data_IF_041911881426
#
_entry.id   IF_041911881426
#
_cell.length_a   1.000
_cell.length_b   1.000
_cell.length_c   1.000
_cell.angle_alpha   90.00
_cell.angle_beta   90.00
_cell.angle_gamma   90.00
#
_symmetry.space_group_name_H-M   'P 1'
#
loop_
_entity.id
_entity.type
_entity.pdbx_description
1 polymer ?
#
# COMPACT_ATOMS: atom_id res chain seq x y z
N UNK A 1 15.28 -20.08 8.93
CA UNK A 1 14.30 -20.96 8.50
C UNK A 1 12.55 -20.94 9.30
N UNK A 2 12.27 -19.88 10.16
CA UNK A 2 11.00 -20.29 10.53
C UNK A 2 10.15 -21.23 10.35
N UNK A 3 9.67 -22.28 10.96
CA UNK A 3 8.30 -23.00 10.55
C UNK A 3 7.60 -21.95 10.40
N UNK A 4 7.12 -21.90 8.80
CA UNK A 4 5.96 -21.12 8.69
C UNK A 4 4.49 -22.03 9.31
N UNK A 5 3.78 -20.91 10.44
CA UNK A 5 2.83 -21.78 11.15
C UNK A 5 2.14 -21.63 10.20
N UNK A 6 1.50 -23.00 9.32
CA UNK A 6 0.41 -22.81 8.32
C UNK A 6 -0.85 -22.64 8.79
N UNK A 7 -1.01 -22.58 9.95
CA UNK A 7 -2.39 -21.83 10.54
C UNK A 7 -2.61 -20.34 10.27
N UNK A 8 -1.84 -19.62 10.09
CA UNK A 8 -1.73 -18.31 9.55
C UNK A 8 -2.02 -17.63 8.68
N UNK A 9 -1.27 -18.98 7.62
CA UNK A 9 -1.76 -18.72 5.82
C UNK A 9 -2.88 -19.49 5.41
N UNK A 10 -3.62 -20.28 6.42
CA UNK A 10 -4.67 -20.76 5.76
C UNK A 10 -5.83 -20.14 5.27
N UNK A 11 -6.30 -18.76 5.58
CA UNK A 11 -7.08 -18.00 5.00
C UNK A 11 -6.65 -17.50 3.86
N UNK A 12 -5.39 -17.70 3.11
CA UNK A 12 -4.60 -16.81 1.99
C UNK A 12 -5.12 -18.34 1.05
N UNK A 13 -4.26 -19.46 1.47
CA UNK A 13 -4.34 -20.62 0.48
C UNK A 13 -5.51 -20.57 0.00
N UNK A 14 -6.57 -21.18 1.33
CA UNK A 14 -7.92 -20.87 0.79
C UNK A 14 -8.84 -20.36 -0.31
N UNK A 15 -7.92 -18.75 0.02
CA UNK A 15 -8.28 -17.73 -1.32
C UNK A 15 -7.54 -18.03 -2.07
N UNK A 16 -6.77 -18.66 -2.56
CA UNK A 16 -5.81 -19.04 -3.79
C UNK A 16 -4.32 -18.24 -3.58
N UNK A 17 -4.32 -17.38 -2.94
CA UNK A 17 -3.28 -16.25 -2.32
C UNK A 17 -1.92 -17.04 -2.20
N UNK A 18 -0.77 -16.85 -2.58
CA UNK A 18 0.38 -17.40 -2.22
C UNK A 18 1.22 -15.94 -1.56
N UNK A 19 1.97 -16.27 -0.56
CA UNK A 19 3.04 -14.85 -0.17
C UNK A 19 4.47 -14.98 -0.57
N UNK A 20 4.77 -14.09 -1.18
CA UNK A 20 6.13 -14.15 -1.99
C UNK A 20 6.64 -12.49 -1.80
N UNK A 21 7.79 -13.00 -1.67
CA UNK A 21 8.88 -11.52 -1.48
C UNK A 21 8.94 -11.13 -2.79
N UNK A 22 8.75 -9.43 -2.81
CA UNK A 22 9.06 -8.83 -4.11
C UNK A 22 10.08 -9.00 -4.77
N UNK A 23 11.05 -9.44 -4.30
CA UNK A 23 12.09 -8.97 -4.99
C UNK A 23 13.47 -10.05 -3.83
N UNK A 24 14.12 -10.45 -5.12
CA UNK A 24 15.35 -11.26 -4.77
C UNK A 24 16.37 -10.05 -3.74
N UNK A 25 16.38 -9.09 -3.90
CA UNK A 25 17.44 -8.37 -3.17
C UNK A 25 17.58 -8.33 -1.41
N UNK A 26 18.95 -8.37 -1.49
CA UNK A 26 18.98 -8.67 0.34
C UNK A 26 17.96 -8.01 0.77
N UNK A 27 17.41 -6.52 0.75
CA UNK A 27 16.50 -6.32 1.54
C UNK A 27 14.77 -6.82 1.71
N UNK A 28 14.62 -7.36 1.26
CA UNK A 28 13.52 -8.42 0.58
C UNK A 28 13.50 -10.08 1.54
N UNK A 29 14.89 -9.74 1.96
CA UNK A 29 15.13 -11.41 2.57
C UNK A 29 15.83 -10.78 4.07
N UNK A 30 16.05 -9.41 4.07
CA UNK A 30 16.17 -9.04 5.57
C UNK A 30 15.12 -8.52 6.61
N UNK A 31 14.62 -7.80 6.19
CA UNK A 31 13.09 -7.04 6.50
C UNK A 31 11.57 -7.36 6.27
N UNK A 32 10.94 -7.57 6.94
CA UNK A 32 9.48 -7.84 6.85
C UNK A 32 8.49 -6.63 5.82
N UNK A 33 9.46 -5.29 6.26
CA UNK A 33 8.69 -4.16 6.33
C UNK A 33 9.86 -3.59 6.07
N UNK A 34 9.62 -2.23 4.87
CA UNK A 34 10.40 -0.83 4.37
C UNK A 34 9.72 0.09 4.64
N UNK A 35 10.25 1.51 5.31
CA UNK A 35 9.58 3.19 5.18
C UNK A 35 9.41 3.10 3.17
N UNK A 36 8.38 3.52 3.59
CA UNK A 36 7.89 3.83 1.86
C UNK A 36 7.88 5.58 1.91
N UNK A 37 7.13 6.34 2.48
CA UNK A 37 7.06 7.47 2.78
C UNK A 37 7.40 7.63 4.45
N UNK A 38 8.20 8.91 4.79
CA UNK A 38 8.89 9.67 5.46
C UNK A 38 8.68 11.20 5.83
N UNK A 39 7.94 11.74 6.91
CA UNK A 39 8.10 12.87 7.06
C UNK A 39 9.74 13.27 7.32
N UNK A 40 10.11 14.59 6.42
CA UNK A 40 11.57 14.89 6.66
C UNK A 40 11.81 15.33 8.19
N UNK A 41 11.23 15.51 8.76
CA UNK A 41 12.03 15.03 10.39
C UNK A 41 12.45 13.77 10.37
N UNK A 42 12.90 12.66 9.53
CA UNK A 42 12.93 11.16 9.92
C UNK A 42 14.05 11.18 8.56
N UNK A 43 14.84 10.42 9.07
CA UNK A 43 15.70 9.55 8.02
C UNK A 43 15.86 8.03 8.12
N UNK A 44 15.60 6.96 6.58
CA UNK A 44 16.13 5.80 7.18
C UNK A 44 17.44 6.07 6.87
N UNK A 45 17.88 4.80 7.42
CA UNK A 45 19.72 4.53 6.87
C UNK A 45 19.56 2.96 6.61
N UNK A 46 19.88 3.11 5.25
CA UNK A 46 19.81 1.60 5.12
C UNK A 46 20.93 0.33 5.22
N UNK A 47 22.18 0.97 6.16
CA UNK A 47 22.83 -0.22 6.66
C UNK A 47 22.56 -0.40 8.06
N UNK A 48 21.77 0.17 8.30
CA UNK A 48 21.60 0.40 10.21
C UNK A 48 19.69 -0.46 9.98
N UNK A 49 19.43 -0.16 8.63
CA UNK A 49 17.79 -0.83 8.88
C UNK A 49 16.85 -0.06 10.18
N UNK A 50 17.25 0.83 10.37
CA UNK A 50 16.53 1.93 10.90
C UNK A 50 16.07 3.67 10.85
N UNK A 51 15.05 3.71 10.98
CA UNK A 51 14.05 5.17 10.91
C UNK A 51 14.70 5.73 12.27
N UNK A 52 15.81 7.19 11.45
CA UNK A 52 15.96 7.68 12.88
C UNK A 52 15.45 9.19 12.84
N UNK A 53 14.99 9.65 13.60
CA UNK A 53 14.39 11.24 13.81
C UNK A 53 15.42 12.27 13.95
N UNK A 54 15.32 13.13 13.05
CA UNK A 54 16.96 14.28 13.08
C UNK A 54 16.64 15.43 13.59
N UNK A 55 16.82 15.59 14.98
CA UNK A 55 17.41 16.17 15.93
C UNK A 55 17.11 17.74 15.32
N UNK A 56 16.26 19.11 15.95
CA UNK A 56 16.26 20.24 15.21
C UNK A 56 15.39 20.11 14.09
N UNK A 57 15.11 19.41 12.78
CA UNK A 57 14.55 19.76 11.94
C UNK A 57 12.89 19.53 12.47
N UNK A 58 12.24 20.41 12.11
CA UNK A 58 10.24 20.57 11.66
C UNK A 58 9.83 20.28 10.75
N UNK A 59 9.00 19.18 10.85
CA UNK A 59 8.23 18.49 9.81
C UNK A 59 7.15 19.54 8.90
N UNK A 60 7.89 19.15 8.14
CA UNK A 60 7.12 20.23 6.88
C UNK A 60 6.49 19.65 5.03
N UNK A 61 7.27 18.31 5.35
CA UNK A 61 7.01 17.54 3.78
C UNK A 61 7.18 16.05 4.28
N UNK A 62 6.60 15.69 3.17
CA UNK A 62 6.97 14.17 3.38
C UNK A 62 7.91 13.80 1.77
N UNK A 63 8.78 12.58 2.26
CA UNK A 63 9.98 12.30 1.68
C UNK A 63 9.61 10.90 1.26
N UNK A 64 9.93 10.37 -0.17
CA UNK A 64 9.81 8.89 -0.87
C UNK A 64 10.96 8.42 -0.18
N UNK A 65 11.33 7.13 0.09
CA UNK A 65 12.26 6.62 0.62
C UNK A 65 12.82 5.32 -0.98
N UNK A 66 14.06 5.87 -1.34
CA UNK A 66 14.17 5.19 -2.66
C UNK A 66 14.28 4.06 -2.61
N UNK A 67 14.81 3.20 -1.68
CA UNK A 67 14.94 1.80 -1.36
C UNK A 67 13.80 1.12 -1.48
N UNK A 68 12.70 1.81 -1.19
CA UNK A 68 11.27 1.09 -1.15
C UNK A 68 10.81 1.36 -2.10
N UNK A 69 10.57 2.58 -2.64
CA UNK A 69 10.09 3.02 -4.24
C UNK A 69 11.18 1.78 -5.54
N UNK A 70 12.75 1.48 -5.69
CA UNK A 70 13.15 0.45 -6.00
C UNK A 70 12.08 -1.04 -5.90
N UNK A 71 11.81 -1.50 -4.89
CA UNK A 71 11.09 -2.54 -4.87
C UNK A 71 9.78 -2.64 -5.21
N UNK A 72 9.27 -1.30 -4.87
CA UNK A 72 8.20 -0.99 -5.38
C UNK A 72 7.91 -0.87 -7.17
N UNK A 73 8.99 -0.98 -7.60
CA UNK A 73 9.24 -0.70 -9.47
C UNK A 73 9.55 -2.16 -9.86
N UNK A 74 10.49 -3.01 -8.85
CA UNK A 74 10.58 -4.48 -9.20
C UNK A 74 9.46 -5.58 -9.25
N UNK A 75 7.93 -4.52 -8.72
CA UNK A 75 6.51 -5.11 -8.95
C UNK A 75 5.98 -5.24 -10.57
N UNK A 76 6.42 -5.84 -11.14
CA UNK A 76 5.27 -5.90 -12.90
C UNK A 76 4.30 -6.21 -13.10
N UNK A 77 3.58 -7.25 -12.22
CA UNK A 77 2.32 -7.47 -11.89
C UNK A 77 1.42 -6.56 -11.95
N UNK A 78 -0.15 -6.14 -12.26
CA UNK A 78 -0.65 -5.61 -11.97
C UNK A 78 -0.73 -5.26 -10.15
N UNK A 79 -1.36 -4.42 -9.73
CA UNK A 79 -1.08 -4.50 -7.95
C UNK A 79 -2.48 -3.83 -7.63
N UNK A 80 -2.54 -4.65 -6.38
CA UNK A 80 -4.05 -4.34 -5.82
C UNK A 80 -3.11 -3.91 -3.91
N UNK A 81 -3.57 -3.10 -3.77
CA UNK A 81 -3.02 -2.14 -2.69
C UNK A 81 -4.30 -2.22 -0.98
N UNK A 82 -3.21 -2.91 -0.85
CA UNK A 82 -4.40 -2.66 1.04
C UNK A 82 -3.87 -2.01 2.27
N UNK A 83 -4.27 -0.41 2.13
CA UNK A 83 -4.00 0.20 3.46
C UNK A 83 -4.03 0.86 5.02
N UNK A 84 -3.99 0.03 5.78
CA UNK A 84 -4.91 0.38 6.92
C UNK A 84 -4.18 2.05 7.63
N UNK A 85 -5.12 2.54 8.28
CA UNK A 85 -5.01 4.19 8.93
C UNK A 85 -5.84 3.98 10.05
N UNK A 86 -5.63 4.96 11.32
CA UNK A 86 -6.42 5.56 11.75
C UNK A 86 -5.60 5.26 13.55
N UNK A 87 -6.52 5.53 14.73
CA UNK A 87 -5.53 6.06 15.80
C UNK A 87 -4.49 5.56 16.10
N UNK A 88 -3.15 5.96 16.57
CA UNK A 88 -2.07 5.46 17.38
C UNK A 88 -2.93 4.51 18.06
N UNK A 89 -1.55 3.43 18.23
CA UNK A 89 -1.80 2.47 19.67
C UNK A 89 -3.07 1.47 19.59
N UNK A 90 -3.92 1.77 18.40
CA UNK A 90 -4.67 0.43 18.38
C UNK A 90 -4.88 -0.67 17.49
N UNK A 91 -3.94 -1.54 17.86
CA UNK A 91 -3.34 -2.34 16.68
C UNK A 91 -3.32 -2.81 15.42
N UNK A 92 -3.47 -1.68 14.61
CA UNK A 92 -3.07 -1.57 13.25
C UNK A 92 -2.43 -2.50 12.65
N UNK A 93 -0.97 -2.22 12.77
CA UNK A 93 0.42 -3.24 12.61
C UNK A 93 0.05 -4.39 13.05
N UNK A 94 -0.81 -4.98 13.35
CA UNK A 94 -0.80 -6.31 14.09
C UNK A 94 -1.90 -6.84 13.29
N UNK A 95 -3.15 -5.60 12.72
CA UNK A 95 -3.74 -6.62 11.78
C UNK A 95 -3.63 -6.92 10.16
N UNK A 96 -2.39 -5.83 9.75
CA UNK A 96 -1.85 -5.59 8.63
C UNK A 96 -0.92 -6.99 8.56
N UNK A 97 -0.17 -7.06 9.58
CA UNK A 97 0.77 -8.54 9.84
C UNK A 97 0.28 -9.36 9.87
N UNK A 98 -1.16 -10.11 10.06
CA UNK A 98 -2.02 -11.05 10.23
C UNK A 98 -2.56 -11.42 8.56
N UNK A 99 -2.80 -10.34 8.33
CA UNK A 99 -3.18 -10.08 6.50
C UNK A 99 -1.90 -10.28 5.67
N UNK A 100 -0.20 -9.85 6.34
CA UNK A 100 0.48 -10.67 5.65
C UNK A 100 0.98 -12.12 5.85
N UNK A 101 0.39 -12.95 6.82
CA UNK A 101 0.48 -14.43 7.14
C UNK A 101 1.13 -14.07 8.85
N UNK A 102 2.13 -13.37 9.54
CA UNK A 102 2.36 -13.30 10.10
C UNK A 102 1.98 -12.67 11.44
N UNK A 103 2.90 -12.57 12.54
CA UNK A 103 2.80 -11.87 13.85
C UNK A 103 3.26 -10.13 13.47
N UNK A 104 4.20 -10.32 12.85
CA UNK A 104 4.90 -9.22 13.28
C UNK A 104 5.79 -8.78 11.70
N UNK A 105 4.95 -8.77 10.53
CA UNK A 105 5.59 -8.41 9.55
C UNK A 105 5.58 -6.99 9.36
N UNK A 106 5.31 -6.03 10.30
CA UNK A 106 5.30 -4.28 10.73
C UNK A 106 5.53 -4.48 11.97
N UNK A 107 6.36 -3.49 12.53
CA UNK A 107 7.34 -3.43 13.66
C UNK A 107 5.66 -2.56 14.55
N UNK A 108 6.03 -3.67 15.81
CA UNK A 108 4.60 -3.35 16.70
C UNK A 108 5.45 -2.62 17.93
N UNK A 109 4.79 -1.66 17.95
CA UNK A 109 5.34 -0.43 19.33
C UNK A 109 4.26 -1.37 20.86
N UNK A 110 4.97 -1.66 21.94
CA UNK A 110 4.99 -1.99 23.04
C UNK A 110 5.01 -0.60 23.55
N UNK A 111 5.73 0.36 23.58
CA UNK A 111 6.02 2.06 24.33
C UNK A 111 4.47 2.76 23.94
N UNK A 112 4.36 3.49 24.85
CA UNK A 112 3.44 5.01 24.89
C UNK A 112 3.62 5.78 24.32
N UNK A 113 4.81 5.64 23.09
CA UNK A 113 5.33 6.40 22.01
C UNK A 113 5.28 5.76 20.71
N UNK A 114 4.62 6.75 18.90
CA UNK A 114 4.42 6.12 18.41
C UNK A 114 5.51 5.60 17.61
N UNK A 115 5.22 4.08 17.10
CA UNK A 115 6.65 3.63 16.59
C UNK A 115 6.83 3.79 15.01
N UNK A 116 5.83 4.02 14.30
CA UNK A 116 5.92 4.00 12.83
C UNK A 116 5.46 5.61 13.04
N UNK A 117 6.24 6.05 12.10
CA UNK A 117 6.60 7.55 11.40
C UNK A 117 6.51 7.47 10.21
N UNK A 118 5.37 7.80 8.94
CA UNK A 118 5.17 7.92 7.84
C UNK A 118 4.39 6.66 7.52
N UNK A 119 4.49 5.95 5.94
CA UNK A 119 3.86 5.18 5.58
C UNK A 119 4.53 4.03 5.52
N UNK A 120 4.73 2.19 5.88
CA UNK A 120 5.20 1.46 5.42
C UNK A 120 4.78 0.31 4.64
N UNK A 121 5.60 -0.53 3.66
CA UNK A 121 5.19 -1.06 2.99
C UNK A 121 5.75 -2.51 3.39
N UNK A 122 4.66 -3.57 3.23
CA UNK A 122 5.76 -4.83 3.76
C UNK A 122 6.44 -5.34 2.18
N UNK A 123 7.40 -6.22 2.74
CA UNK A 123 8.39 -6.51 1.54
C UNK A 123 8.10 -8.16 0.89
N UNK A 124 6.81 -8.47 1.32
CA UNK A 124 6.37 -9.56 0.65
C UNK A 124 4.92 -9.05 0.16
N UNK A 125 4.10 -9.62 -1.15
CA UNK A 125 3.08 -9.71 -1.47
C UNK A 125 2.38 -10.80 -1.43
N UNK A 126 0.75 -10.83 -1.81
CA UNK A 126 -0.14 -11.40 -1.51
C UNK A 126 -0.62 -11.69 -3.02
N UNK A 127 0.41 -12.81 -3.73
CA UNK A 127 -0.42 -13.00 -5.44
C UNK A 127 -1.48 -13.88 -5.61
N UNK A 128 -2.07 -13.33 -6.17
CA UNK A 128 -3.54 -14.51 -6.43
C UNK A 128 -3.30 -14.89 -8.13
N UNK A 129 -2.89 -15.60 -8.82
CA UNK A 129 -2.40 -16.04 -10.10
C UNK A 129 -4.42 -15.90 -10.86
N UNK A 130 -5.28 -16.33 -10.37
CA UNK A 130 -6.97 -16.60 -11.12
C UNK A 130 -6.91 -14.64 -11.36
N UNK A 131 -6.92 -14.15 -9.91
CA UNK A 131 -7.19 -12.46 -10.33
C UNK A 131 -6.26 -11.79 -11.19
N UNK A 132 -5.20 -12.11 -11.12
CA UNK A 132 -3.99 -11.68 -12.07
C UNK A 132 -3.28 -10.59 -11.46
N UNK A 133 -2.98 -10.56 -10.31
CA UNK A 133 -2.85 -9.09 -9.71
C UNK A 133 -1.83 -10.23 -8.27
N UNK A 134 -0.67 -8.89 -7.52
CA UNK A 134 -0.34 -8.84 -6.83
C UNK A 134 -0.75 -7.77 -5.61
N UNK A 135 -0.85 -8.47 -4.38
CA UNK A 135 -1.31 -7.58 -3.03
C UNK A 135 -0.25 -7.03 -2.30
N UNK A 136 0.06 -5.49 -2.25
CA UNK A 136 0.76 -4.91 -1.40
C UNK A 136 0.05 -3.94 -0.52
N UNK A 137 1.20 -4.62 1.06
CA UNK A 137 0.35 -4.18 2.15
C UNK A 137 0.85 -2.92 2.71
N UNK A 138 -0.06 -1.88 3.16
CA UNK A 138 1.04 -0.47 3.62
C UNK A 138 -0.06 -0.42 5.18
N UNK A 139 1.08 0.20 6.22
CA UNK A 139 1.14 0.62 7.55
C UNK A 139 0.78 1.88 7.78
N UNK A 140 -0.06 2.47 8.30
CA UNK A 140 0.44 4.28 8.26
C UNK A 140 0.90 4.32 9.97
N UNK A 141 1.43 5.61 9.73
CA UNK A 141 1.54 6.58 11.44
C UNK A 141 0.37 6.58 12.16
N UNK A 142 0.34 6.36 13.36
CA UNK A 142 -1.34 6.74 13.41
C UNK A 142 -1.31 7.76 14.50
N UNK A 143 -2.82 8.54 13.71
CA UNK A 143 -3.39 9.58 14.12
C UNK A 143 -3.24 10.10 15.25
N UNK A 144 -2.61 11.05 16.48
CA UNK A 144 -2.63 11.07 17.89
C UNK A 144 -3.19 12.61 17.85
N UNK A 145 -4.17 12.94 18.22
CA UNK A 145 -4.57 14.39 18.12
C UNK A 145 -4.39 14.68 20.04
N UNK A 146 -3.57 13.93 20.49
CA UNK A 146 -2.90 14.73 21.74
C UNK A 146 -1.43 15.62 21.80
N UNK A 147 -0.84 15.28 20.66
CA UNK A 147 0.17 15.89 20.44
C UNK A 147 -0.14 17.02 18.95
N UNK A 148 0.57 18.19 19.58
CA UNK A 148 -0.03 19.34 18.42
C UNK A 148 1.50 19.45 17.52
N UNK A 149 2.47 18.40 17.18
CA UNK A 149 3.45 18.51 16.47
C UNK A 149 3.16 17.60 15.12
N UNK A 150 2.33 16.70 15.38
CA UNK A 150 1.24 15.94 14.74
C UNK A 150 0.12 16.63 14.03
N UNK A 151 -0.21 18.15 14.08
CA UNK A 151 -1.17 18.60 13.35
C UNK A 151 -1.19 18.45 11.87
N UNK A 152 -0.09 17.80 11.53
CA UNK A 152 0.42 17.88 9.85
C UNK A 152 -0.18 16.32 9.26
N UNK A 153 -1.12 15.58 9.94
CA UNK A 153 -1.23 14.49 9.75
C UNK A 153 -2.21 14.70 8.20
N UNK A 154 -2.54 15.24 7.23
CA UNK A 154 -3.30 15.23 6.26
C UNK A 154 -2.73 14.90 5.05
N UNK A 155 -1.44 15.09 5.09
CA UNK A 155 -0.27 14.58 3.51
C UNK A 155 -0.57 12.95 3.78
N UNK A 156 -0.17 12.25 5.40
CA UNK A 156 -0.04 10.87 5.12
C UNK A 156 -1.09 10.35 4.65
N UNK A 157 -2.48 10.89 4.92
CA UNK A 157 -3.73 10.19 4.65
C UNK A 157 -4.41 10.48 3.59
N UNK A 158 -3.79 11.33 2.97
CA UNK A 158 -4.17 11.82 1.11
C UNK A 158 -3.29 10.80 0.81
N UNK A 159 -2.04 10.24 1.14
CA UNK A 159 -1.18 9.37 0.64
C UNK A 159 -2.05 8.15 0.53
N UNK A 160 -2.34 7.80 1.70
CA UNK A 160 -3.35 6.17 2.03
C UNK A 160 -4.12 6.04 1.03
N UNK A 161 -5.09 6.96 0.91
CA UNK A 161 -6.15 7.51 -0.35
C UNK A 161 -5.93 7.29 -1.21
N UNK A 162 -5.00 7.79 -2.20
CA UNK A 162 -4.41 7.78 -3.17
C UNK A 162 -3.59 6.54 -3.72
N UNK A 163 -3.17 5.78 -2.64
CA UNK A 163 -2.21 4.46 -3.15
C UNK A 163 -2.76 3.38 -3.37
N UNK A 164 -4.34 3.36 -1.94
CA UNK A 164 -4.86 2.05 -1.74
C UNK A 164 -6.04 1.23 -2.46
N UNK A 165 -6.40 0.69 -2.77
CA UNK A 165 -7.31 -0.36 -3.88
C UNK A 165 -8.34 -0.32 -2.17
N UNK A 166 -7.97 -0.57 -1.08
CA UNK A 166 -8.72 -1.16 0.00
C UNK A 166 -8.16 -0.06 1.36
N UNK A 167 -8.81 0.67 1.49
CA UNK A 167 -8.42 1.75 2.65
C UNK A 167 -9.55 0.97 3.66
N UNK A 168 -8.29 0.71 4.92
CA UNK A 168 -8.98 -0.25 6.14
C UNK A 168 -9.07 1.51 7.27
N UNK A 169 -9.82 2.29 7.87
CA UNK A 169 -9.79 2.80 8.88
C UNK A 169 -9.96 1.77 10.27
N UNK A 170 -9.14 2.26 10.89
CA UNK A 170 -9.22 1.38 12.42
C UNK A 170 -9.26 1.95 13.48
N UNK A 171 -10.12 1.83 14.09
CA UNK A 171 -10.69 2.79 15.49
C UNK A 171 -10.70 1.21 16.93
N UNK A 172 -10.60 1.77 18.09
CA UNK A 172 -10.77 0.85 19.12
C UNK A 172 -12.26 1.38 19.69
N UNK A 173 -12.93 0.13 20.30
CA UNK A 173 -14.50 0.12 20.25
C UNK A 173 -15.54 0.35 19.22
N UNK A 174 -16.62 0.78 19.55
CA UNK A 174 -17.74 0.90 18.97
C UNK A 174 -17.70 2.67 18.42
N UNK A 175 -18.10 3.38 17.41
CA UNK A 175 -17.57 4.81 16.63
C UNK A 175 -18.32 5.57 17.92
N UNK A 176 -17.34 6.78 17.92
CA UNK A 176 -17.01 7.55 19.04
C UNK A 176 -17.31 9.11 18.16
N UNK A 177 -17.75 10.13 18.95
CA UNK A 177 -17.33 11.41 18.19
C UNK A 177 -16.34 11.84 17.63
N UNK A 178 -15.35 11.15 18.57
CA UNK A 178 -13.87 11.67 18.08
C UNK A 178 -13.21 11.18 16.72
N UNK A 179 -13.81 9.66 16.72
CA UNK A 179 -13.69 8.86 15.48
C UNK A 179 -14.36 9.90 14.25
N UNK A 180 -15.12 10.23 14.42
CA UNK A 180 -15.97 11.46 13.56
C UNK A 180 -15.29 12.76 13.30
N UNK A 181 -14.97 13.05 14.01
CA UNK A 181 -13.78 14.22 13.77
C UNK A 181 -12.22 13.95 12.79
N UNK A 182 -11.39 12.82 13.41
CA UNK A 182 -10.99 12.16 12.37
C UNK A 182 -11.05 11.85 11.00
N UNK A 183 -12.52 11.33 10.58
CA UNK A 183 -13.32 10.76 9.41
C UNK A 183 -13.51 12.27 8.99
N UNK A 184 -13.48 13.19 9.41
CA UNK A 184 -13.96 14.35 8.70
C UNK A 184 -12.76 15.23 8.16
N UNK A 185 -11.44 15.01 8.85
CA UNK A 185 -10.59 15.31 8.21
C UNK A 185 -10.22 14.22 7.07
N UNK A 186 -10.67 12.89 6.91
CA UNK A 186 -10.47 12.24 5.52
C UNK A 186 -11.17 12.93 4.36
N UNK A 187 -12.42 13.55 5.27
CA UNK A 187 -13.53 13.86 4.03
C UNK A 187 -12.79 15.27 3.36
N UNK A 188 -12.49 16.24 4.37
CA UNK A 188 -12.00 17.33 4.09
C UNK A 188 -10.38 17.20 2.97
N UNK A 189 -10.16 16.30 3.59
CA UNK A 189 -8.75 16.26 2.41
C UNK A 189 -9.06 15.39 1.10
N UNK A 190 -9.71 14.87 1.50
CA UNK A 190 -10.60 13.92 0.05
C UNK A 190 -11.19 15.02 -0.94
N UNK A 191 -11.95 15.86 -0.16
CA UNK A 191 -12.71 16.62 -1.13
C UNK A 191 -11.81 17.72 -1.55
N UNK A 192 -10.34 17.90 -1.66
CA UNK A 192 -9.19 18.91 -2.36
C UNK A 192 -9.10 17.72 -3.36
N UNK A 193 -8.67 17.12 -3.07
CA UNK A 193 -8.21 15.70 -4.68
C UNK A 193 -8.96 16.12 -5.70
N UNK A 194 -8.69 15.97 -6.63
CA UNK A 194 -9.56 16.34 -8.14
C UNK A 194 -8.89 14.80 -8.82
N UNK A 195 -9.76 14.90 -9.64
CA UNK A 195 -9.91 13.73 -10.89
C UNK A 195 -8.88 14.31 -12.27
N UNK A 196 -9.47 15.22 -12.72
CA UNK A 196 -8.84 16.38 -13.82
C UNK A 196 -8.73 17.64 -13.61
N UNK A 197 -7.73 18.51 -14.11
CA UNK A 197 -6.80 19.70 -14.05
C UNK A 197 -8.34 20.60 -14.58
N UNK A 198 -8.43 21.35 -13.42
CA UNK A 198 -9.60 22.88 -13.44
C UNK A 198 -11.16 22.18 -13.60
N UNK A 199 -11.63 21.14 -13.31
CA UNK A 199 -12.62 20.62 -12.67
C UNK A 199 -12.92 20.67 -11.49
N UNK A 200 -14.41 21.28 -11.10
CA UNK A 200 -14.89 21.35 -9.82
C UNK A 200 -15.26 20.20 -9.40
N UNK A 201 -14.95 19.73 -7.61
CA UNK A 201 -15.06 18.10 -7.44
C UNK A 201 -16.70 17.86 -7.85
N UNK A 202 -17.45 18.40 -7.92
CA UNK A 202 -18.75 18.29 -8.20
C UNK A 202 -19.63 17.97 -9.76
N UNK A 203 -18.30 17.94 -10.84
CA UNK A 203 -18.83 17.68 -11.96
C UNK A 203 -18.62 15.87 -12.35
N UNK A 204 -17.89 15.36 -11.84
CA UNK A 204 -17.25 13.81 -12.04
C UNK A 204 -17.44 13.10 -10.41
N UNK A 205 -18.14 12.94 -9.90
CA UNK A 205 -17.98 12.29 -8.61
C UNK A 205 -18.08 10.70 -9.02
N UNK A 206 -19.03 10.30 -10.31
CA UNK A 206 -18.70 9.22 -10.66
C UNK A 206 -17.34 8.27 -10.95
N UNK A 207 -16.37 9.43 -11.80
CA UNK A 207 -15.28 9.02 -12.05
C UNK A 207 -14.06 8.91 -11.05
N UNK A 208 -14.46 9.61 -10.01
CA UNK A 208 -14.02 9.69 -8.79
C UNK A 208 -14.34 8.74 -7.77
N UNK A 209 -15.56 7.83 -7.31
CA UNK A 209 -15.95 7.30 -7.29
C UNK A 209 -15.31 5.55 -7.71
N UNK A 210 -15.21 5.81 -8.89
CA UNK A 210 -14.53 4.32 -9.24
C UNK A 210 -12.77 4.47 -9.20
N UNK A 211 -12.32 5.56 -9.15
CA UNK A 211 -10.88 5.32 -8.73
C UNK A 211 -10.39 5.41 -7.35
N UNK A 212 -10.87 5.74 -6.31
CA UNK A 212 -11.11 5.95 -5.31
C UNK A 212 -11.33 3.89 -4.56
N UNK A 213 -10.49 4.40 -3.35
CA UNK A 213 -10.21 2.68 -2.34
C UNK A 213 -11.74 2.37 -2.23
N UNK A 214 -12.04 0.76 -2.10
CA UNK A 214 -13.33 0.93 -1.21
C UNK A 214 -12.51 0.92 0.21
N UNK A 215 -13.98 1.17 0.93
CA UNK A 215 -13.59 1.78 2.12
C UNK A 215 -14.06 0.79 3.21
N UNK A 216 -13.08 0.41 4.24
CA UNK A 216 -13.51 -0.36 5.45
C UNK A 216 -13.15 0.16 6.88
N UNK A 217 -14.41 0.12 7.73
CA UNK A 217 -14.21 0.28 9.03
C UNK A 217 -14.09 -0.84 10.01
N UNK A 218 -12.43 -0.79 10.10
CA UNK A 218 -12.07 -2.01 11.32
C UNK A 218 -12.51 -1.60 12.58
N UNK A 219 -13.30 -2.22 13.58
CA UNK A 219 -13.93 -1.94 14.56
C UNK A 219 -13.35 -2.73 15.75
N UNK A 220 -12.07 -2.40 16.72
CA UNK A 220 -11.57 -3.63 17.41
C UNK A 220 -11.96 -3.34 18.79
N UNK A 221 -11.69 -4.54 19.66
CA UNK A 221 -12.54 -4.11 20.88
C UNK A 221 -13.88 -4.05 21.41
N UNK A 222 -14.73 -5.15 20.24
CA UNK A 222 -16.14 -5.06 20.21
C UNK A 222 -16.92 -6.35 20.82
N UNK A 223 -17.54 -5.78 21.85
CA UNK A 223 -18.04 -6.95 22.60
C UNK A 223 -19.47 -7.44 22.77
N UNK A 224 -20.17 -6.05 22.11
CA UNK A 224 -21.58 -5.87 22.06
C UNK A 224 -22.19 -6.50 21.04
N UNK A 225 -23.11 -7.13 21.35
CA UNK A 225 -24.29 -7.12 19.91
C UNK A 225 -24.18 -5.56 19.39
N UNK A 226 -24.33 -5.73 17.97
CA UNK A 226 -24.79 -4.77 17.33
C UNK A 226 -26.42 -4.45 16.83
N UNK A 227 -27.30 -3.67 17.56
CA UNK A 227 -28.67 -4.20 17.78
C UNK A 227 -29.11 -2.15 16.67
N UNK A 228 -30.54 -2.80 15.89
CA UNK A 228 -30.82 -1.36 15.36
C UNK A 228 -31.71 -0.69 16.53
N UNK A 229 -31.72 0.56 16.96
CA UNK A 229 -32.02 1.34 18.11
C UNK A 229 -33.50 1.12 18.16
N UNK A 230 -33.98 1.00 17.25
CA UNK A 230 -35.82 1.57 17.12
C UNK A 230 -36.77 -0.07 16.75
N UNK A 231 -36.05 -0.94 16.54
CA UNK A 231 -36.25 -2.90 16.27
C UNK A 231 -35.66 -3.35 17.07
N UNK A 232 -34.59 -3.17 17.67
CA UNK A 232 -33.93 -4.34 18.34
C UNK A 232 -33.24 -5.29 17.63
N UNK A 233 -33.44 -5.41 16.57
CA UNK A 233 -33.04 -6.48 16.01
C UNK A 233 -31.14 -6.47 15.67
N UNK A 234 -30.48 -7.72 15.57
CA UNK A 234 -29.23 -8.01 15.36
C UNK A 234 -28.69 -7.60 13.93
N UNK A 235 -27.62 -6.85 14.27
CA UNK A 235 -27.25 -5.72 12.83
C UNK A 235 -25.90 -6.34 12.17
N UNK A 236 -25.77 -6.64 11.06
CA UNK A 236 -24.14 -6.81 10.58
C UNK A 236 -23.43 -5.53 10.99
N UNK A 237 -22.22 -5.85 10.87
CA UNK A 237 -21.17 -4.27 11.16
C UNK A 237 -21.48 -3.34 10.15
N UNK A 238 -21.77 -3.80 8.88
CA UNK A 238 -21.85 -2.80 7.34
C UNK A 238 -22.92 -1.92 7.64
N UNK A 239 -24.44 -2.66 8.19
CA UNK A 239 -25.50 -2.30 7.91
C UNK A 239 -25.21 -1.20 9.71
N UNK A 240 -25.01 -1.62 10.68
CA UNK A 240 -25.01 -1.13 12.04
C UNK A 240 -24.08 0.53 11.57
N UNK A 241 -23.22 0.82 10.62
CA UNK A 241 -22.22 1.94 10.35
C UNK A 241 -22.96 2.22 9.41
N UNK A 242 -23.62 1.91 8.39
CA UNK A 242 -24.48 2.60 7.36
C UNK A 242 -25.94 3.53 7.61
N UNK A 243 -26.88 2.22 8.77
CA UNK A 243 -28.12 2.73 9.02
C UNK A 243 -27.73 3.02 10.37
N UNK A 244 -26.89 3.31 11.79
CA UNK A 244 -26.61 3.89 12.48
C UNK A 244 -25.82 4.35 12.74
N UNK A 245 -25.01 4.57 12.75
CA UNK A 245 -23.79 5.17 12.64
C UNK A 245 -23.98 6.50 11.94
N UNK A 246 -23.67 6.74 10.51
CA UNK A 246 -24.59 7.33 9.24
C UNK A 246 -26.04 7.83 9.20
N UNK A 247 -26.52 7.24 10.03
CA UNK A 247 -27.94 7.75 9.78
C UNK A 247 -27.93 9.70 10.13
N UNK A 248 -29.25 9.95 9.07
CA UNK A 248 -29.55 10.93 9.26
C UNK A 248 -31.06 10.83 9.55
N UNK A 249 -30.71 12.07 10.77
CA UNK A 249 -32.09 12.10 11.48
C UNK A 249 -33.43 12.69 10.58
N UNK A 250 -34.16 12.25 9.92
CA UNK A 250 -35.23 12.80 9.11
C UNK A 250 -36.05 13.47 9.99
N UNK A 251 -35.89 13.83 10.76
CA UNK A 251 -37.25 14.84 11.44
C UNK A 251 -36.32 16.35 12.12
N UNK A 252 -35.20 16.43 12.05
CA UNK A 252 -34.01 17.23 11.76
C UNK A 252 -33.77 18.20 10.41
N UNK A 253 -34.29 19.97 10.42
CA UNK A 253 -34.12 20.26 9.52
C UNK A 253 -32.48 20.50 8.89
N UNK A 254 -31.63 20.48 9.83
CA UNK A 254 -29.98 20.84 9.89
C UNK A 254 -29.64 19.66 10.18
N UNK A 255 -28.24 19.00 9.55
CA UNK A 255 -27.49 17.74 9.48
C UNK A 255 -26.67 18.13 10.51
N UNK A 256 -26.20 17.33 11.30
CA UNK A 256 -25.44 17.29 12.14
C UNK A 256 -24.10 16.95 11.56
N UNK A 257 -23.02 17.10 11.99
CA UNK A 257 -21.53 17.03 11.76
C UNK A 257 -21.52 15.46 11.07
N UNK A 258 -21.79 14.43 12.29
CA UNK A 258 -21.64 13.45 12.24
C UNK A 258 -22.47 13.06 10.49
N UNK A 259 -23.81 13.31 10.31
CA UNK A 259 -24.34 13.23 9.14
C UNK A 259 -23.55 13.48 7.73
N UNK A 260 -23.13 14.60 7.83
CA UNK A 260 -22.62 15.06 6.61
C UNK A 260 -21.07 14.37 6.52
N UNK A 261 -20.56 14.10 6.91
CA UNK A 261 -19.07 12.52 7.40
C UNK A 261 -19.31 11.66 6.46
N UNK A 262 -20.75 11.17 7.20
CA UNK A 262 -21.58 9.59 6.60
C UNK A 262 -21.72 9.84 5.36
N UNK A 263 -22.82 10.44 4.96
CA UNK A 263 -22.96 11.06 3.89
C UNK A 263 -21.69 11.41 2.84
N UNK A 264 -21.11 12.10 3.10
CA UNK A 264 -19.50 12.00 2.28
C UNK A 264 -18.89 10.72 2.14
N UNK A 265 -18.53 10.31 2.99
CA UNK A 265 -17.97 8.69 3.08
C UNK A 265 -18.93 7.73 2.03
N UNK A 266 -19.85 7.72 2.43
CA UNK A 266 -20.66 7.36 1.21
C UNK A 266 -20.99 7.39 0.07
N UNK A 267 -20.61 8.82 -0.35
CA UNK A 267 -20.88 9.31 -1.71
C UNK A 267 -19.24 9.15 -2.32
N UNK A 268 -18.26 9.32 -1.88
CA UNK A 268 -16.90 9.42 -2.01
C UNK A 268 -16.55 7.63 -2.59
N UNK A 269 -16.89 6.68 -1.70
CA UNK A 269 -16.52 5.54 -1.35
C UNK A 269 -17.28 4.58 -2.37
N UNK A 270 -16.79 3.96 -3.38
CA UNK A 270 -18.19 2.80 -3.86
C UNK A 270 -18.13 1.46 -3.06
N UNK A 271 -17.92 1.15 -2.28
CA UNK A 271 -17.91 0.57 -1.32
C UNK A 271 -17.94 0.86 0.29
N UNK A 272 -18.79 0.84 1.32
CA UNK A 272 -18.45 1.26 2.24
C UNK A 272 -18.39 0.15 2.93
N UNK A 273 -17.72 -1.03 3.70
CA UNK A 273 -17.79 -2.06 4.85
C UNK A 273 -17.59 -2.13 5.77
N UNK A 274 -17.86 -2.80 6.98
CA UNK A 274 -17.13 -2.72 8.42
C UNK A 274 -17.14 -3.94 9.16
N UNK A 275 -15.97 -4.14 9.48
CA UNK A 275 -15.59 -5.41 10.66
C UNK A 275 -15.46 -5.25 11.73
N UNK A 276 -15.95 -6.22 12.64
CA UNK A 276 -15.59 -6.36 14.18
C UNK A 276 -14.68 -7.29 14.56
N UNK A 277 -13.90 -6.81 15.44
CA UNK A 277 -12.86 -7.68 16.05
C UNK A 277 -12.91 -7.97 17.67
N UNK A 278 -12.98 -8.60 17.97
CA UNK A 278 -13.24 -8.94 19.75
C UNK A 278 -11.57 -7.98 20.76
N UNK A 279 -11.50 -8.50 21.38
CA UNK A 279 -10.33 -8.06 22.60
C UNK A 279 -9.70 -9.46 22.34
N UNK A 280 -8.16 -9.42 21.91
CA UNK A 280 -7.18 -9.98 21.80
C UNK A 280 -6.87 -11.28 23.08
N UNK A 281 -7.22 -10.48 24.47
CA UNK A 281 -6.67 -11.36 25.66
C UNK A 281 -6.43 -10.15 26.22
N UNK A 282 -5.87 -10.99 27.53
CA UNK A 282 -5.54 -10.06 28.48
C UNK A 282 -4.55 -9.13 28.80
N UNK A 283 -4.51 -8.44 29.67
CA UNK A 283 -3.47 -7.19 29.63
C UNK A 283 -1.96 -7.60 29.37
N UNK A 284 -1.42 -8.54 29.75
CA UNK A 284 -0.41 -9.24 29.31
C UNK A 284 -0.45 -9.50 27.84
N UNK A 285 -1.70 -9.65 27.19
CA UNK A 285 -1.57 -10.34 25.75
C UNK A 285 -1.63 -9.07 24.78
N UNK A 286 -2.16 -8.19 25.51
CA UNK A 286 -2.46 -6.97 24.82
C UNK A 286 -0.89 -5.96 24.91
N UNK A 287 -0.33 -6.02 25.95
CA UNK A 287 1.11 -5.51 25.67
C UNK A 287 1.97 -5.45 24.89
N UNK A 288 2.22 -7.20 25.11
CA UNK A 288 2.66 -8.02 23.59
C UNK A 288 2.19 -9.55 23.00
N UNK A 289 1.50 -8.53 22.03
CA UNK A 289 0.75 -9.58 21.39
C UNK A 289 1.79 -10.96 20.43
N UNK A 290 2.75 -10.49 20.18
CA UNK A 290 3.62 -11.45 19.62
C UNK A 290 4.43 -12.04 20.95
N UNK A 291 5.00 -11.71 21.64
CA UNK A 291 5.46 -12.94 22.45
C UNK A 291 4.31 -13.73 23.29
N UNK A 292 2.74 -12.99 23.39
CA UNK A 292 2.33 -13.70 23.73
C UNK A 292 1.39 -14.05 23.13
N UNK A 293 1.66 -14.82 21.47
CA UNK A 293 0.78 -15.10 20.81
C UNK A 293 0.18 -16.55 20.88
N UNK A 294 0.83 -17.62 21.93
CA UNK A 294 0.05 -18.14 21.94
C UNK A 294 -1.12 -18.57 23.01
N UNK A 295 -1.26 -17.70 23.81
CA UNK A 295 -2.35 -16.99 24.42
C UNK A 295 -3.58 -16.41 24.38
N UNK A 296 -3.46 -15.87 23.01
CA UNK A 296 -4.13 -15.07 22.25
C UNK A 296 -5.94 -15.66 22.28
N UNK A 297 -6.57 -15.26 22.62
CA UNK A 297 -8.07 -15.53 23.11
C UNK A 297 -8.20 -16.49 21.22
N UNK A 298 -9.17 -17.40 21.61
CA UNK A 298 -9.51 -18.45 20.47
C UNK A 298 -10.65 -17.96 19.54
N UNK A 299 -11.56 -16.90 20.13
CA UNK A 299 -12.65 -16.21 19.54
C UNK A 299 -11.89 -15.14 18.50
N UNK A 300 -11.01 -14.63 19.16
CA UNK A 300 -9.88 -13.24 18.60
C UNK A 300 -9.51 -14.10 17.01
N UNK A 301 -8.89 -15.26 17.48
CA UNK A 301 -8.14 -15.79 16.19
C UNK A 301 -8.92 -16.48 15.27
N UNK A 302 -10.24 -16.72 15.78
CA UNK A 302 -10.97 -17.18 15.00
C UNK A 302 -11.51 -15.60 13.60
N UNK A 303 -11.71 -15.27 14.79
CA UNK A 303 -12.65 -13.50 13.77
C UNK A 303 -11.39 -13.01 12.87
N UNK A 304 -9.80 -13.53 13.26
CA UNK A 304 -8.95 -12.66 12.51
C UNK A 304 -8.83 -13.35 11.24
N UNK A 305 -8.92 -14.71 11.12
CA UNK A 305 -9.65 -15.39 10.26
C UNK A 305 -10.59 -14.87 9.09
N UNK A 306 -11.65 -15.00 9.63
CA UNK A 306 -12.69 -14.73 9.27
C UNK A 306 -12.41 -13.10 9.03
N UNK A 307 -11.75 -12.13 9.21
CA UNK A 307 -11.12 -10.44 8.73
C UNK A 307 -10.45 -10.97 7.38
N UNK A 308 -9.62 -11.76 7.44
CA UNK A 308 -8.59 -11.78 6.45
C UNK A 308 -8.91 -12.54 5.03
N UNK A 309 -10.01 -13.74 5.46
CA UNK A 309 -10.91 -14.23 3.89
C UNK A 309 -11.62 -13.57 3.71
N UNK A 310 -12.16 -12.40 4.25
CA UNK A 310 -13.42 -11.29 3.57
C UNK A 310 -12.65 -10.82 2.83
N UNK A 311 -11.25 -9.91 3.27
CA UNK A 311 -9.96 -8.64 2.45
C UNK A 311 -10.35 -9.72 1.11
N UNK A 312 -9.62 -10.76 1.33
CA UNK A 312 -8.81 -11.73 0.46
C UNK A 312 -9.91 -12.07 -1.13
N UNK A 313 -10.89 -12.48 -0.25
CA UNK A 313 -12.38 -12.68 -1.35
C UNK A 313 -12.56 -11.58 -2.09
N UNK A 314 -12.67 -9.80 -1.44
CA UNK A 314 -12.90 -9.14 -2.22
C UNK A 314 -11.83 -7.99 -2.81
N UNK A 315 -11.14 -8.28 -2.54
CA UNK A 315 -10.17 -7.37 -3.18
C UNK A 315 -9.30 -7.54 -4.94
N UNK A 316 -9.67 -6.62 -5.02
CA UNK A 316 -9.83 -5.48 -6.51
C UNK A 316 -8.25 -5.06 -6.80
N UNK A 317 -7.96 -4.76 -8.03
CA UNK A 317 -6.56 -4.29 -8.42
C UNK A 317 -6.97 -2.72 -8.20
N UNK A 318 -6.13 -1.98 -8.12
CA UNK A 318 -6.11 -0.44 -7.98
C UNK A 318 -6.37 -0.09 -9.50
N UNK A 319 -7.66 0.61 -9.61
CA UNK A 319 -8.09 1.24 -10.93
C UNK A 319 -7.56 2.67 -11.18
N UNK A 320 -7.71 2.47 -12.50
CA UNK A 320 -7.21 4.35 -13.32
C UNK A 320 -8.34 4.47 -13.89
N UNK A 321 -8.33 5.69 -14.45
CA UNK A 321 -9.16 6.42 -15.38
C UNK A 321 -9.50 5.76 -16.47
N UNK A 322 -8.49 4.79 -17.16
CA UNK A 322 -9.05 4.67 -18.32
C UNK A 322 -9.54 2.94 -17.66
N UNK A 323 -10.48 2.67 -18.30
CA UNK A 323 -11.54 1.81 -18.45
C UNK A 323 -10.58 0.74 -18.82
N UNK A 324 -10.76 -0.66 -17.86
CA UNK A 324 -10.01 -1.73 -18.02
C UNK A 324 -8.16 -1.81 -17.80
N UNK A 325 -7.87 -0.36 -17.73
CA UNK A 325 -6.19 -0.80 -17.17
C UNK A 325 -6.11 -0.92 -16.04
N UNK A 326 -4.63 -1.58 -16.18
CA UNK A 326 -4.12 -1.99 -14.63
C UNK A 326 -2.90 -1.55 -14.05
N UNK A 327 -3.13 -0.83 -13.02
CA UNK A 327 -1.74 0.20 -12.58
C UNK A 327 -0.49 -1.27 -11.67
N UNK A 328 0.51 -0.83 -12.11
CA UNK A 328 1.51 -1.97 -12.33
C UNK A 328 2.37 -1.39 -10.87
N UNK A 329 3.89 -2.36 -10.44
CA UNK A 329 3.92 -1.52 -9.54
C UNK A 329 4.76 -0.21 -9.73
N UNK A 330 5.55 -0.85 -10.90
CA UNK A 330 6.53 0.67 -11.63
C UNK A 330 5.45 1.86 -11.72
N UNK A 331 4.49 1.53 -12.71
CA UNK A 331 3.51 2.79 -12.49
C UNK A 331 3.09 3.25 -11.17
N UNK A 332 3.03 2.53 -10.26
CA UNK A 332 2.27 3.00 -8.85
C UNK A 332 3.44 3.94 -7.90
N UNK A 333 4.71 3.68 -8.34
CA UNK A 333 6.50 3.99 -7.88
C UNK A 333 5.91 5.59 -8.61
N UNK A 334 5.76 5.43 -9.44
CA UNK A 334 6.25 7.13 -10.87
C UNK A 334 5.08 7.84 -10.09
N UNK A 335 3.69 7.00 -9.89
CA UNK A 335 2.42 7.92 -9.14
C UNK A 335 2.97 8.41 -7.85
N UNK A 336 3.34 7.73 -6.91
CA UNK A 336 3.53 7.70 -5.83
C UNK A 336 4.79 9.49 -5.47
N UNK A 337 5.85 9.30 -6.31
CA UNK A 337 6.55 10.33 -6.82
C UNK A 337 5.60 11.62 -7.14
N UNK A 338 4.60 11.65 -8.50
CA UNK A 338 4.02 12.92 -8.75
C UNK A 338 3.18 13.13 -7.33
N UNK A 339 2.36 12.80 -6.71
CA UNK A 339 1.90 12.50 -5.20
C UNK A 339 2.51 13.38 -4.41
N UNK A 340 3.72 12.56 -3.77
CA UNK A 340 4.12 13.46 -2.75
C UNK A 340 4.67 14.73 -3.37
N UNK A 341 5.14 14.82 -4.44
CA UNK A 341 5.53 16.37 -4.86
C UNK A 341 4.04 17.25 -4.30
N UNK A 342 2.74 16.39 -5.18
CA UNK A 342 1.69 17.43 -5.28
C UNK A 342 1.16 17.74 -3.91
N UNK A 343 1.59 17.04 -2.86
CA UNK A 343 0.89 17.11 -1.02
C UNK A 343 2.47 17.87 -0.40
N UNK A 344 3.31 18.11 -1.26
CA UNK A 344 4.57 18.67 -0.49
C UNK A 344 4.02 20.09 -0.73
N UNK A 345 3.19 20.74 -2.23
CA UNK A 345 3.17 21.99 -2.53
C UNK A 345 1.71 22.58 -1.76
N UNK A 346 2.19 23.65 -1.21
CA UNK A 346 0.89 24.18 -0.58
C UNK A 346 -0.34 24.65 -1.34
N UNK A 347 0.04 24.91 -2.73
CA UNK A 347 -0.24 25.93 -3.64
C UNK A 347 -1.10 24.41 -4.60
N UNK A 348 -0.29 23.86 -4.74
CA UNK A 348 -0.83 22.20 -5.64
C UNK A 348 -2.03 21.26 -5.09
N UNK A 349 -2.55 20.38 -5.39
CA UNK A 349 -3.61 19.56 -5.58
C UNK A 349 -3.54 18.22 -5.95
N UNK A 350 -3.39 17.76 -5.52
CA UNK A 350 -3.26 15.87 -6.13
C UNK A 350 -4.24 15.64 -7.06
N UNK A 351 -3.75 15.93 -8.31
CA UNK A 351 -4.51 15.37 -9.38
C UNK A 351 -4.06 13.92 -9.95
N UNK A 352 -5.23 13.02 -9.79
CA UNK A 352 -5.22 11.64 -10.35
C UNK A 352 -4.61 11.28 -11.53
N UNK A 353 -5.22 12.13 -12.65
CA UNK A 353 -5.15 12.26 -14.03
C UNK A 353 -3.84 12.21 -14.51
N UNK A 354 -3.13 13.12 -13.47
CA UNK A 354 -1.60 14.07 -14.02
C UNK A 354 -1.31 13.02 -13.48
N UNK A 355 -0.78 12.34 -12.48
CA UNK A 355 -0.36 11.37 -11.81
C UNK A 355 -0.21 10.45 -12.79
N UNK A 356 -0.98 9.80 -13.09
CA UNK A 356 -1.35 8.58 -14.23
C UNK A 356 -0.94 8.96 -15.55
N UNK A 357 -0.79 9.79 -15.96
CA UNK A 357 -0.46 10.53 -17.30
C UNK A 357 1.25 10.51 -17.72
N UNK A 358 1.48 11.27 -16.31
CA UNK A 358 2.69 11.51 -15.99
C UNK A 358 3.72 9.67 -16.06
N UNK A 359 3.03 8.44 -15.36
CA UNK A 359 3.49 7.21 -15.27
C UNK A 359 3.33 6.25 -16.84
N UNK A 360 2.16 6.57 -17.91
CA UNK A 360 2.09 6.55 -18.90
C UNK A 360 3.61 6.96 -19.83
N UNK A 361 3.56 7.78 -19.69
CA UNK A 361 4.77 8.85 -20.46
C UNK A 361 5.63 8.62 -20.08
N UNK A 362 6.26 8.32 -18.62
CA UNK A 362 7.74 7.49 -18.24
C UNK A 362 7.86 5.92 -18.93
N UNK A 363 6.80 5.44 -18.98
CA UNK A 363 6.10 3.82 -19.29
C UNK A 363 6.88 4.24 -20.96
N UNK A 364 5.89 4.74 -21.98
CA UNK A 364 6.44 4.82 -22.85
C UNK A 364 7.88 4.97 -23.36
N UNK A 365 8.36 6.41 -22.40
CA UNK A 365 9.40 6.62 -22.77
C UNK A 365 11.15 5.20 -22.66
N UNK A 366 10.53 4.41 -21.63
CA UNK A 366 11.41 2.86 -20.88
C UNK A 366 10.91 2.09 -22.23
N UNK A 367 9.94 1.65 -22.52
CA UNK A 367 9.84 0.97 -23.91
C UNK A 367 10.25 1.49 -25.02
N UNK A 368 10.14 2.62 -25.53
CA UNK A 368 11.05 2.91 -26.82
C UNK A 368 12.56 3.16 -26.55
N UNK A 369 13.11 3.36 -25.37
CA UNK A 369 14.66 2.85 -25.59
C UNK A 369 14.93 1.36 -25.56
N UNK A 370 14.36 0.93 -24.82
CA UNK A 370 14.81 -0.27 -24.61
C UNK A 370 14.47 -1.37 -26.50
N UNK A 371 13.09 -0.37 -26.87
CA UNK A 371 13.07 -0.87 -28.59
C UNK A 371 13.95 -0.82 -29.42
N UNK A 372 15.18 0.70 -29.23
CA UNK A 372 16.35 1.01 -29.74
C UNK A 372 17.25 -0.04 -29.63
N UNK A 373 17.30 0.08 -28.06
CA UNK A 373 18.76 -0.54 -28.02
C UNK A 373 18.71 -2.30 -28.69
N UNK A 374 17.63 -2.61 -28.53
CA UNK A 374 17.22 -4.47 -28.92
C UNK A 374 17.54 -4.30 -30.37
N UNK A 375 17.05 -3.36 -30.91
CA UNK A 375 17.22 -3.39 -32.35
C UNK A 375 18.37 -2.52 -32.80
N UNK A 376 19.65 -1.80 -32.19
CA UNK A 376 20.76 -1.64 -32.61
C UNK A 376 21.32 -2.88 -31.89
N UNK A 377 21.47 -3.52 -31.36
CA UNK A 377 21.90 -4.88 -30.99
C UNK A 377 21.86 -6.01 -31.45
N UNK A 378 20.38 -6.39 -32.56
CA UNK A 378 20.47 -7.13 -33.03
C UNK A 378 20.98 -7.19 -34.60
N UNK A 379 20.12 -5.77 -35.06
CA UNK A 379 21.21 -5.33 -36.60
C UNK A 379 23.15 -5.45 -36.18
N UNK A 380 23.61 -4.57 -35.16
CA UNK A 380 24.95 -5.37 -34.91
C UNK A 380 25.39 -6.92 -35.07
N UNK A 381 24.37 -7.81 -34.54
CA UNK A 381 24.76 -9.01 -34.68
C UNK A 381 24.48 -9.51 -35.73
N UNK A 382 23.82 -8.89 -36.63
CA UNK A 382 23.34 -9.32 -37.97
C UNK A 382 24.80 -8.92 -39.30
N UNK A 383 25.08 -7.33 -38.90
CA UNK A 383 26.05 -7.11 -39.37
C UNK A 383 27.46 -8.01 -38.99
N UNK A 384 27.72 -8.11 -37.63
CA UNK A 384 28.41 -9.31 -37.98
C UNK A 384 28.88 -10.82 -38.48
N UNK A 385 27.42 -11.58 -38.10
CA UNK A 385 27.79 -12.65 -39.57
C UNK A 385 27.50 -12.60 -40.81
N UNK A 386 27.19 -11.73 -41.10
CA UNK A 386 27.23 -10.91 -42.43
C UNK A 386 28.97 -11.38 -43.26
N UNK A 387 29.49 -9.74 -42.32
CA UNK A 387 30.85 -9.90 -42.40
C UNK A 387 31.77 -11.04 -41.75
N UNK A 388 31.55 -12.12 -40.78
CA UNK A 388 31.97 -13.02 -40.72
C UNK A 388 31.94 -14.29 -42.00
N UNK A 389 30.71 -13.94 -42.61
CA UNK A 389 30.51 -15.23 -44.61
C UNK A 389 30.81 -14.33 -44.90
N UNK A 390 31.29 -13.44 -45.05
CA UNK A 390 31.97 -12.89 -46.33
C UNK A 390 33.47 -12.62 -46.49
N UNK A 391 34.17 -12.85 -44.90
CA UNK A 391 35.55 -13.07 -45.32
C UNK A 391 35.91 -14.50 -45.80
N UNK A 392 36.91 -14.42 -46.48
CA UNK A 392 37.77 -15.71 -47.31
C UNK A 392 38.05 -16.41 -45.83
N UNK A 393 37.76 -17.82 -45.74
CA UNK A 393 38.67 -18.49 -44.96
C UNK A 393 40.26 -18.25 -45.38
N UNK A 394 40.91 -17.64 -44.77
CA UNK A 394 42.74 -17.32 -45.01
C UNK A 394 43.00 -18.68 -44.40
N UNK A 395 43.15 -19.41 -44.98
CA UNK A 395 43.81 -20.90 -44.41
C UNK A 395 45.56 -20.37 -44.22
N UNK A 396 45.87 -20.33 -43.21
CA UNK A 396 47.24 -19.64 -42.74
C UNK A 396 47.95 -21.10 -42.93
N UNK A 397 48.18 -21.70 -44.49
CA UNK A 397 49.51 -22.49 -43.67
C UNK A 397 50.83 -22.17 -43.33
N UNK A 398 51.45 -22.96 -42.56
CA UNK A 398 52.48 -22.98 -41.56
C UNK A 398 53.33 -22.91 -42.98
N UNK A 399 54.28 -21.63 -42.54
CA UNK A 399 55.70 -21.21 -43.10
C UNK A 399 56.52 -22.31 -42.45
N UNK A 400 56.52 -24.09 -42.34
CA UNK A 400 57.40 -24.40 -42.01
C UNK A 400 58.52 -24.97 -43.84
N UNK A 401 59.77 -24.92 -43.28
CA UNK A 401 60.28 -25.61 -44.49
C UNK A 401 61.14 -24.80 -45.53
N UNK A 402 62.03 -23.78 -45.52
CA UNK A 402 63.21 -23.72 -46.45
C UNK A 402 64.27 -23.31 -45.40
N UNK A 403 64.81 -24.00 -44.48
CA UNK A 403 66.14 -23.90 -44.14
C UNK A 403 67.03 -24.52 -45.29
N UNK A 404 67.59 -24.18 -46.61
CA UNK A 404 68.74 -24.43 -47.16
C UNK A 404 69.63 -23.18 -47.30
N UNK A 405 70.50 -23.11 -46.54
CA UNK A 405 71.79 -22.15 -46.49
C UNK A 405 72.78 -22.80 -48.25
N UNK A 406 72.98 -21.94 -49.07
CA UNK A 406 73.48 -22.07 -50.36
C UNK A 406 75.33 -21.24 -50.21
N UNK A 407 75.86 -21.04 -48.91
CA UNK A 407 77.22 -20.38 -48.98
C UNK A 407 78.77 -21.59 -47.81
N UNK A 408 78.65 -22.92 -48.42
CA UNK A 408 79.89 -23.16 -47.76
C UNK A 408 80.75 -22.65 -48.69
N UNK A 409 81.73 -21.82 -48.35
CA UNK A 409 83.26 -21.47 -48.49
C UNK A 409 84.05 -20.88 -47.61
#
# INVERSE_FOLDING_TARGET
MATEDRSLTAPHIRQGYEILPISQRDLATRQTSVPLILPNDYQYDPSSVKVVKRPGVIRTHLVVVDEALELLRDVKDPVSVVGICGTAQSGKSYAVSRLAGTHDAFELGNKMYPKSSGIWMGTKVLRNREKGFVTILLDSEGTDAVYPEYADHGGLLVMMVLLTSLLIYNTMKVPTKKDLVELKVLTDVIGKIRVKENEEVTEDMGALRRVFPNFMWLLRDVYLKLVHPDTGEEMTPSDYVKEVVFKKDTQKKEETDQEKIGRAIMTIFERVEAFTLPLPGGSDVVEDIVANANNIELKFNEKMKEFIEYILSDLECNKDMTVNSKITGDQLATMLQHYVQAVNDPDDVPVIKSAWGASVELRHKKILGNMVVKYNTEMEHQTREVLRMSLPRIQVMALDEVQRDPYGQ
#
